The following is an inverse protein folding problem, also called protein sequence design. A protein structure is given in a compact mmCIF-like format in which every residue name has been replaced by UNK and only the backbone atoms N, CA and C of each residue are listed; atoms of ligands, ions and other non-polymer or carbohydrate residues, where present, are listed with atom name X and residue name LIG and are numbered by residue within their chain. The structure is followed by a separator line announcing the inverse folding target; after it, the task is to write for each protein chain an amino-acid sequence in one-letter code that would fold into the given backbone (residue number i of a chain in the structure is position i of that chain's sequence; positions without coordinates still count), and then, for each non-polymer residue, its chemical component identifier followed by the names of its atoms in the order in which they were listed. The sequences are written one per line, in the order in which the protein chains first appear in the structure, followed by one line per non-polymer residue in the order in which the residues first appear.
data_IF_544233003114
#
_entry.id   IF_544233003114
#
_cell.length_a   1.000
_cell.length_b   1.000
_cell.length_c   1.000
_cell.angle_alpha   90.00
_cell.angle_beta   90.00
_cell.angle_gamma   90.00
#
_symmetry.space_group_name_H-M   'P 1'
#
loop_
_entity.id
_entity.type
_entity.pdbx_description
1 polymer ?
#
# COMPACT_ATOMS: atom_id res chain seq x y z
N UNK A 1 40.36 -33.76 -9.48
CA UNK A 1 39.43 -32.79 -9.66
C UNK A 1 37.87 -32.94 -9.03
N UNK A 2 37.91 -33.67 -8.17
CA UNK A 2 36.63 -33.85 -7.30
C UNK A 2 36.05 -33.22 -6.37
N UNK A 3 36.62 -32.24 -5.90
CA UNK A 3 36.60 -31.51 -4.36
C UNK A 3 35.75 -30.07 -5.08
N UNK A 4 36.21 -29.50 -6.24
CA UNK A 4 35.37 -28.54 -6.88
C UNK A 4 33.76 -28.50 -6.70
N UNK A 5 33.50 -29.86 -6.98
CA UNK A 5 32.04 -30.20 -7.39
C UNK A 5 31.21 -30.37 -6.13
N UNK A 6 32.40 -31.12 -4.57
CA UNK A 6 31.78 -31.65 -3.56
C UNK A 6 31.21 -30.10 -3.19
N UNK A 7 32.31 -29.40 -2.75
CA UNK A 7 32.24 -27.94 -2.52
C UNK A 7 31.56 -27.03 -3.36
N UNK A 8 30.82 -26.86 -4.64
CA UNK A 8 29.65 -26.25 -5.05
C UNK A 8 28.75 -26.75 -4.55
N UNK A 9 28.33 -27.88 -4.48
CA UNK A 9 27.22 -28.53 -3.96
C UNK A 9 27.02 -28.15 -2.25
N UNK A 10 27.88 -28.01 -1.84
CA UNK A 10 27.49 -27.74 -0.26
C UNK A 10 27.08 -25.80 0.02
N UNK A 11 28.09 -25.56 -1.09
CA UNK A 11 27.83 -23.97 -1.20
C UNK A 11 25.85 -23.60 -1.66
N UNK A 12 25.70 -24.60 -2.71
CA UNK A 12 24.52 -24.48 -3.12
C UNK A 12 23.40 -24.59 -2.18
N UNK A 13 23.54 -25.98 -1.27
CA UNK A 13 22.37 -26.57 -0.72
C UNK A 13 22.77 -25.11 1.01
N UNK A 14 23.87 -24.55 1.45
CA UNK A 14 23.80 -23.89 2.34
C UNK A 14 23.06 -22.28 1.35
N UNK A 15 23.35 -21.99 0.35
CA UNK A 15 22.71 -20.75 -0.14
C UNK A 15 20.75 -21.04 -0.29
N UNK A 16 20.56 -22.42 -0.40
CA UNK A 16 18.84 -22.79 -0.25
C UNK A 16 18.80 -22.62 1.06
N UNK A 17 19.69 -23.42 2.05
CA UNK A 17 19.04 -23.23 3.20
C UNK A 17 18.63 -21.99 3.94
N UNK A 18 19.70 -21.00 3.42
CA UNK A 18 19.69 -19.41 4.03
C UNK A 18 18.19 -18.56 3.24
N UNK A 19 17.76 -19.25 2.06
CA UNK A 19 16.81 -18.34 1.47
C UNK A 19 15.69 -19.18 2.04
N UNK A 20 15.78 -20.60 1.95
CA UNK A 20 14.53 -21.07 2.98
C UNK A 20 13.84 -20.54 4.75
N UNK A 21 15.08 -20.44 4.72
CA UNK A 21 15.08 -19.86 6.50
C UNK A 21 14.54 -18.04 6.57
N UNK A 22 15.10 -17.47 5.09
CA UNK A 22 14.53 -15.90 5.07
C UNK A 22 12.90 -16.06 4.66
N UNK A 23 12.31 -17.14 3.76
CA UNK A 23 11.37 -17.35 2.94
C UNK A 23 10.62 -17.68 4.40
N UNK A 24 10.54 -18.44 5.57
CA UNK A 24 9.56 -18.74 6.84
C UNK A 24 10.03 -17.56 7.28
N UNK A 25 10.99 -16.94 7.83
CA UNK A 25 10.94 -15.44 8.92
C UNK A 25 9.91 -14.71 8.15
N UNK A 26 10.21 -14.55 6.83
CA UNK A 26 8.94 -13.54 6.29
C UNK A 26 7.48 -13.66 6.09
N UNK A 27 7.33 -15.42 5.85
CA UNK A 27 6.06 -15.97 6.27
C UNK A 27 5.23 -15.69 7.32
N UNK A 28 6.47 -15.68 8.89
CA UNK A 28 5.91 -15.39 9.96
C UNK A 28 5.41 -14.28 10.08
N UNK A 29 6.49 -13.24 9.93
CA UNK A 29 6.34 -11.73 9.90
C UNK A 29 5.07 -11.32 9.08
N UNK A 30 4.34 -11.98 7.84
CA UNK A 30 3.48 -11.90 7.15
C UNK A 30 2.17 -12.38 8.18
N UNK A 31 2.17 -13.27 8.53
CA UNK A 31 1.00 -14.16 9.13
C UNK A 31 0.92 -13.39 10.23
N UNK A 32 1.67 -13.09 10.59
CA UNK A 32 1.65 -12.03 12.52
C UNK A 32 0.87 -11.01 11.99
N UNK A 33 1.47 -10.02 10.67
CA UNK A 33 0.58 -8.53 10.54
C UNK A 33 -0.77 -8.76 10.63
N UNK A 34 -1.12 -9.88 9.22
CA UNK A 34 -2.58 -10.25 9.61
C UNK A 34 -3.22 -10.83 10.30
N UNK A 35 -2.89 -11.54 11.37
CA UNK A 35 -3.36 -11.77 13.03
C UNK A 35 -3.35 -10.70 13.83
N UNK A 36 -3.01 -9.92 13.91
CA UNK A 36 -2.67 -8.64 14.28
C UNK A 36 -2.99 -7.39 13.59
N UNK A 37 -3.76 -7.41 13.15
CA UNK A 37 -4.28 -6.45 11.94
C UNK A 37 -5.44 -6.07 12.59
N UNK A 38 -5.78 -4.73 12.89
CA UNK A 38 -6.72 -3.97 14.21
C UNK A 38 -8.04 -3.22 12.84
N UNK A 39 -8.95 -2.88 12.97
CA UNK A 39 -9.48 -2.06 12.52
C UNK A 39 -9.24 -0.63 12.31
N UNK A 40 -8.23 -0.35 13.23
CA UNK A 40 -7.38 0.95 13.82
C UNK A 40 -6.38 1.05 13.02
N UNK A 41 -5.97 0.48 12.30
CA UNK A 41 -4.96 -0.20 11.19
C UNK A 41 -4.95 0.96 10.12
N UNK A 42 -3.91 2.09 9.73
CA UNK A 42 -4.12 2.89 8.44
C UNK A 42 -3.02 3.33 7.70
N UNK A 43 -3.10 2.93 6.43
CA UNK A 43 -2.15 2.97 5.31
C UNK A 43 -1.11 4.60 5.50
N UNK A 44 -0.22 4.75 5.40
CA UNK A 44 0.59 5.76 5.28
C UNK A 44 0.54 6.29 4.12
N UNK A 45 0.50 7.69 4.10
CA UNK A 45 0.27 8.71 3.06
C UNK A 45 1.10 8.30 1.99
N UNK A 46 2.34 7.86 1.97
CA UNK A 46 3.56 8.15 1.02
C UNK A 46 3.07 6.93 -0.12
N UNK A 47 1.95 6.38 0.61
CA UNK A 47 1.68 5.33 -0.06
C UNK A 47 0.79 5.44 -1.60
N UNK A 48 0.64 7.12 -1.62
CA UNK A 48 -0.10 7.45 -2.79
C UNK A 48 0.76 8.40 -3.11
N UNK A 49 1.18 8.14 -4.81
CA UNK A 49 2.04 8.90 -5.78
C UNK A 49 1.40 9.88 -6.21
N UNK A 50 1.49 11.27 -5.98
CA UNK A 50 0.75 12.09 -6.39
C UNK A 50 1.64 12.50 -7.60
N UNK A 51 0.28 13.39 -8.72
CA UNK A 51 1.05 13.94 -10.24
C UNK A 51 2.05 15.44 -9.53
N UNK A 52 3.14 16.04 -10.30
CA UNK A 52 3.61 16.67 -9.82
C UNK A 52 2.70 18.08 -10.11
N UNK A 53 2.99 19.03 -8.84
CA UNK A 53 1.97 20.14 -8.61
C UNK A 53 1.10 19.41 -7.98
N UNK A 54 0.91 18.85 -7.61
CA UNK A 54 -0.47 18.40 -6.28
C UNK A 54 0.10 18.03 -5.36
N UNK A 55 -0.54 19.09 -4.30
CA UNK A 55 0.09 18.83 -3.01
C UNK A 55 -0.70 18.63 -1.71
N UNK A 56 -0.13 17.83 -0.36
CA UNK A 56 -1.30 17.15 0.25
C UNK A 56 -1.10 18.46 1.42
N UNK A 57 -2.13 19.09 1.61
CA UNK A 57 -2.49 20.27 2.79
C UNK A 57 -2.90 19.77 3.86
N UNK A 58 -3.88 18.62 4.24
CA UNK A 58 -4.10 18.09 5.23
C UNK A 58 -4.34 16.56 5.17
N UNK A 59 -3.28 15.60 6.41
CA UNK A 59 -3.88 14.48 6.58
C UNK A 59 -4.27 14.11 7.82
N UNK A 60 -5.17 13.35 8.38
CA UNK A 60 -6.16 13.05 9.14
C UNK A 60 -6.23 11.84 9.32
N UNK A 61 -6.59 11.43 9.98
CA UNK A 61 -6.89 9.72 10.80
C UNK A 61 -8.47 9.62 10.99
N UNK A 62 -9.25 8.83 10.50
CA UNK A 62 -11.14 8.85 10.92
C UNK A 62 -10.85 7.38 11.18
N UNK A 63 -12.08 7.17 12.08
CA UNK A 63 -12.66 6.03 12.41
C UNK A 63 -13.94 5.75 12.48
N UNK A 64 -14.51 5.24 12.09
CA UNK A 64 -16.23 4.94 12.26
C UNK A 64 -16.35 3.13 12.23
N UNK A 65 -17.35 3.27 12.40
CA UNK A 65 -18.07 1.47 12.04
C UNK A 65 -17.77 1.26 10.61
N UNK A 66 -16.67 0.20 10.92
CA UNK A 66 -16.19 -0.47 9.63
C UNK A 66 -14.41 -0.23 9.27
N UNK A 67 -13.91 0.34 10.42
CA UNK A 67 -12.51 0.87 10.49
C UNK A 67 -12.00 2.13 10.26
N UNK A 68 -10.64 2.19 10.09
CA UNK A 68 -10.23 3.40 10.24
C UNK A 68 -9.72 3.44 8.95
N UNK A 69 -9.38 5.02 8.07
CA UNK A 69 -9.17 5.39 7.07
C UNK A 69 -7.76 6.35 7.57
N UNK A 70 -7.01 6.85 6.21
CA UNK A 70 -6.58 8.03 6.38
C UNK A 70 -6.93 9.13 5.27
N UNK A 71 -7.29 10.36 5.40
CA UNK A 71 -7.94 11.35 4.47
C UNK A 71 -7.12 11.98 4.38
N UNK A 72 -6.82 12.04 3.36
CA UNK A 72 -5.87 13.10 2.59
C UNK A 72 -6.50 13.98 2.10
N UNK A 73 -6.31 15.31 2.23
CA UNK A 73 -6.70 16.83 1.74
C UNK A 73 -5.53 17.27 0.91
N UNK A 74 -5.58 16.50 -0.72
CA UNK A 74 -4.83 17.12 -1.76
C UNK A 74 -5.20 18.52 -2.51
N UNK A 75 -4.22 19.73 -3.11
CA UNK A 75 -4.66 20.58 -3.84
C UNK A 75 -4.40 20.26 -5.27
N UNK A 76 -5.22 20.03 -6.07
CA UNK A 76 -4.36 19.96 -7.36
C UNK A 76 -3.60 20.97 -7.99
N UNK A 77 -2.78 20.67 -9.06
CA UNK A 77 -2.49 22.02 -9.76
C UNK A 77 -3.26 22.62 -9.92
N UNK A 78 -2.98 24.39 -9.97
CA UNK A 78 -3.79 25.15 -10.55
C UNK A 78 -4.11 25.25 -11.88
N UNK A 79 -4.04 24.60 -12.65
CA UNK A 79 -4.67 24.44 -14.15
C UNK A 79 -5.44 22.87 -13.91
N UNK A 80 -6.05 22.23 -12.68
CA UNK A 80 -6.37 21.03 -13.07
C UNK A 80 -7.77 21.15 -12.18
N UNK A 81 -8.18 20.10 -12.18
CA UNK A 81 -10.15 20.49 -11.15
C UNK A 81 -10.01 19.04 -10.06
N UNK A 82 -10.31 18.56 -9.13
CA UNK A 82 -10.39 17.91 -8.14
C UNK A 82 -10.77 16.36 -8.62
N UNK A 83 -11.78 16.76 -9.62
CA UNK A 83 -12.31 16.08 -10.55
C UNK A 83 -11.37 15.07 -11.49
N UNK A 84 -10.74 16.09 -12.30
CA UNK A 84 -9.72 15.33 -13.24
C UNK A 84 -8.51 14.75 -12.62
N UNK A 85 -7.83 15.43 -11.13
CA UNK A 85 -6.90 14.85 -10.37
C UNK A 85 -7.34 13.26 -10.29
N UNK A 86 -8.59 13.26 -9.30
CA UNK A 86 -9.14 11.63 -9.46
C UNK A 86 -8.77 10.89 -10.51
N UNK A 87 -9.76 11.32 -11.99
CA UNK A 87 -9.50 10.59 -12.78
C UNK A 87 -7.90 10.43 -13.38
N UNK A 88 -7.00 11.06 -12.92
CA UNK A 88 -5.12 11.49 -13.74
C UNK A 88 -5.04 9.68 -12.29
N UNK A 89 -5.25 9.85 -11.30
CA UNK A 89 -4.81 9.05 -10.26
C UNK A 89 -5.49 7.72 -10.67
N UNK A 90 -6.81 7.58 -11.57
CA UNK A 90 -7.12 6.51 -11.29
C UNK A 90 -8.31 6.23 -10.52
N UNK A 91 -8.54 6.75 -9.54
CA UNK A 91 -9.01 6.56 -8.11
C UNK A 91 -11.19 6.78 -8.67
N UNK A 92 -11.20 6.89 -10.27
CA UNK A 92 -12.98 6.91 -10.27
C UNK A 92 -13.51 5.52 -10.73
N UNK A 93 -13.86 4.27 -10.18
CA UNK A 93 -14.63 4.77 -8.74
C UNK A 93 -13.97 4.74 -7.49
N UNK A 94 -12.41 3.52 -7.67
CA UNK A 94 -11.60 3.33 -6.83
C UNK A 94 -10.47 2.90 -7.68
N UNK A 95 -9.42 3.07 -6.60
CA UNK A 95 -7.85 2.82 -6.71
C UNK A 95 -7.40 1.78 -5.67
N UNK A 96 -6.68 0.53 -6.14
CA UNK A 96 -6.28 -0.51 -5.81
C UNK A 96 -4.60 -0.66 -5.80
N UNK A 97 -4.16 -0.16 -4.28
CA UNK A 97 -2.72 -0.12 -4.39
C UNK A 97 -2.34 -1.27 -3.60
N UNK A 98 -1.24 -1.94 -4.26
CA UNK A 98 -0.56 -3.46 -3.68
C UNK A 98 0.05 -3.20 -3.23
N UNK A 99 0.51 -3.90 -2.08
CA UNK A 99 1.44 -3.45 -0.80
C UNK A 99 2.72 -3.65 -1.03
N UNK A 100 3.69 -3.35 -0.21
CA UNK A 100 4.96 -3.60 -0.92
C UNK A 100 5.76 -5.32 0.50
N UNK A 101 6.88 -5.08 -0.01
CA UNK A 101 7.75 -6.01 0.82
C UNK A 101 7.96 -6.08 2.48
N UNK A 102 7.27 -4.69 3.11
CA UNK A 102 7.46 -4.21 4.35
C UNK A 102 6.12 -4.51 4.53
N UNK A 103 5.12 -4.31 4.10
CA UNK A 103 3.64 -4.20 4.36
C UNK A 103 2.88 -4.97 3.31
N UNK A 104 2.45 -6.38 3.07
CA UNK A 104 1.69 -6.63 1.83
C UNK A 104 0.35 -6.13 1.61
N UNK A 105 -0.07 -5.69 3.12
CA UNK A 105 -1.41 -5.59 2.83
C UNK A 105 -2.02 -4.05 1.53
N UNK A 106 -3.25 -4.53 0.88
CA UNK A 106 -3.83 -3.94 -0.31
C UNK A 106 -4.64 -2.83 0.31
N UNK A 107 -4.05 -1.70 -0.25
CA UNK A 107 -4.66 -0.47 0.00
C UNK A 107 -5.72 0.22 -0.45
N UNK A 108 -7.28 0.33 -0.29
CA UNK A 108 -8.03 1.31 -1.17
C UNK A 108 -7.73 2.41 -1.22
N UNK A 109 -8.12 2.82 -2.55
CA UNK A 109 -8.10 4.27 -2.41
C UNK A 109 -9.20 5.20 -2.88
N UNK A 110 -10.25 5.97 -2.19
CA UNK A 110 -11.73 6.30 -2.87
C UNK A 110 -11.58 8.05 -2.86
N UNK A 111 -11.84 8.75 -4.74
CA UNK A 111 -11.70 10.03 -4.36
C UNK A 111 -12.82 10.57 -3.96
N UNK A 112 -12.67 11.76 -3.62
CA UNK A 112 -13.93 12.26 -3.47
C UNK A 112 -13.94 14.13 -3.41
N UNK A 113 -14.20 14.13 -4.99
CA UNK A 113 -13.56 15.78 -5.06
C UNK A 113 -14.68 16.49 -3.92
N UNK A 114 -14.22 17.91 -3.11
CA UNK A 114 -14.94 18.85 -2.47
C UNK A 114 -14.35 20.44 -2.88
N UNK A 115 -14.82 21.09 -4.06
CA UNK A 115 -14.89 22.13 -4.69
C UNK A 115 -13.41 21.96 -5.37
N UNK A 116 -12.79 22.87 -4.79
CA UNK A 116 -11.80 22.49 -5.42
C UNK A 116 -10.26 21.45 -4.56
N UNK A 117 -10.22 20.99 -3.68
CA UNK A 117 -9.72 20.08 -2.83
C UNK A 117 -10.01 18.73 -3.26
N UNK A 118 -9.19 17.84 -3.31
CA UNK A 118 -9.48 16.25 -3.83
C UNK A 118 -9.90 15.72 -2.38
N UNK A 119 -10.44 15.03 -1.70
CA UNK A 119 -9.82 14.01 -0.43
C UNK A 119 -10.24 12.57 -1.00
N UNK A 120 -8.60 12.47 -0.64
CA UNK A 120 -8.51 10.86 -0.63
C UNK A 120 -8.64 10.44 0.49
N UNK A 121 -9.58 8.59 0.29
CA UNK A 121 -9.73 8.28 2.00
C UNK A 121 -8.69 6.65 1.52
N UNK A 122 -7.86 6.61 2.34
CA UNK A 122 -7.42 5.36 2.22
C UNK A 122 -7.22 4.48 3.36
N UNK A 123 -7.77 3.42 2.80
CA UNK A 123 -7.85 2.00 4.18
C UNK A 123 -7.40 1.11 3.54
N UNK A 124 -7.66 -0.25 4.76
CA UNK A 124 -6.85 -1.63 4.30
C UNK A 124 -8.38 -2.75 4.10
N UNK A 125 -9.53 -2.12 4.75
CA UNK A 125 -10.37 -2.87 4.94
C UNK A 125 -11.79 -2.89 3.63
N UNK A 126 -11.76 -1.95 2.84
CA UNK A 126 -12.76 -1.48 1.66
C UNK A 126 -12.13 -2.69 0.96
N UNK A 127 -13.85 -3.17 0.20
CA UNK A 127 -13.80 -4.47 -0.80
C UNK A 127 -13.55 -3.74 -2.19
N UNK A 128 -12.89 -4.39 -3.28
CA UNK A 128 -12.96 -3.93 -4.36
C UNK A 128 -13.98 -3.74 -5.01
N UNK A 129 -14.22 -2.56 -5.31
CA UNK A 129 -15.60 -2.12 -5.61
C UNK A 129 -15.80 -3.12 -7.42
N UNK A 130 -17.08 -3.35 -7.00
CA UNK A 130 -17.22 -4.10 -8.48
C UNK A 130 -18.77 -3.69 -8.98
N UNK A 131 -19.17 -3.43 -10.54
CA UNK A 131 -20.19 -2.60 -10.78
C UNK A 131 -21.21 -3.52 -10.97
#
# INVERSE_FOLDING_TARGET
MSTSAARRRATAWAVVGVVLAFALVYGVRVAWLFMMATEGDVPVSSSVQLPSGATIVSEKKDCANGGCWVVLRVEPPEDQSAEDLAATLGATPQLQIAGNFVDPRTISVQAHPVGRILELRLDYWSQKWVP
#
